data_IF_348207118598
#
_entry.id   IF_348207118598
#
_cell.length_a   1.000
_cell.length_b   1.000
_cell.length_c   1.000
_cell.angle_alpha   90.00
_cell.angle_beta   90.00
_cell.angle_gamma   90.00
#
_symmetry.space_group_name_H-M   'P 1'
#
loop_
_entity.id
_entity.type
_entity.pdbx_description
1 polymer ?
#
# COMPACT_ATOMS: atom_id res chain seq x y z
N UNK A 1 -33.76 14.47 7.22
CA UNK A 1 -32.51 14.75 6.87
C UNK A 1 -32.53 15.81 5.41
N UNK A 2 -33.79 15.45 4.48
CA UNK A 2 -34.50 16.33 3.56
C UNK A 2 -34.45 17.73 3.72
N UNK A 3 -34.74 18.19 5.03
CA UNK A 3 -35.22 19.48 5.68
C UNK A 3 -33.49 20.43 5.73
N UNK A 4 -32.58 19.83 6.39
CA UNK A 4 -31.38 20.17 6.45
C UNK A 4 -30.52 20.28 5.20
N UNK A 5 -30.53 19.56 4.07
CA UNK A 5 -30.16 19.51 2.91
C UNK A 5 -30.74 20.73 1.86
N UNK A 6 -32.20 20.92 2.27
CA UNK A 6 -32.84 21.68 1.31
C UNK A 6 -32.35 23.19 2.16
N UNK A 7 -32.08 23.58 2.93
CA UNK A 7 -31.96 24.57 4.08
C UNK A 7 -30.40 24.86 4.10
N UNK A 8 -29.32 24.13 3.38
CA UNK A 8 -28.06 24.14 3.30
C UNK A 8 -27.60 24.21 1.93
N UNK A 9 -28.27 24.04 0.80
CA UNK A 9 -28.31 23.73 -0.36
C UNK A 9 -27.53 24.75 -0.87
N UNK A 10 -27.41 25.81 -0.59
CA UNK A 10 -26.81 27.15 -0.78
C UNK A 10 -24.87 26.76 -0.66
N UNK A 11 -24.43 25.82 0.23
CA UNK A 11 -23.47 25.72 0.56
C UNK A 11 -22.49 24.50 -0.03
N UNK A 12 -23.51 24.07 -0.56
CA UNK A 12 -23.13 22.36 -1.32
C UNK A 12 -21.83 22.35 -2.50
N UNK A 13 -21.79 23.81 -3.36
CA UNK A 13 -21.05 24.07 -4.02
C UNK A 13 -19.78 23.99 -3.66
N UNK A 14 -19.68 24.73 -2.38
CA UNK A 14 -18.34 25.01 -1.92
C UNK A 14 -17.50 23.69 -0.54
N UNK A 15 -18.69 23.12 -0.24
CA UNK A 15 -18.52 21.70 0.46
C UNK A 15 -17.62 20.67 -0.86
N UNK A 16 -18.39 20.68 -1.71
CA UNK A 16 -17.91 19.55 -3.26
C UNK A 16 -16.25 20.31 -3.48
N UNK A 17 -16.43 21.24 -3.93
CA UNK A 17 -14.79 21.96 -4.19
C UNK A 17 -13.85 21.93 -3.01
N UNK A 18 -14.46 21.36 -1.71
CA UNK A 18 -13.46 21.28 -0.48
C UNK A 18 -12.96 19.51 -0.43
N UNK A 19 -13.99 18.99 -0.69
CA UNK A 19 -13.86 17.42 -1.07
C UNK A 19 -13.04 16.91 -2.03
N UNK A 20 -13.19 17.63 -3.26
CA UNK A 20 -12.80 17.54 -4.70
C UNK A 20 -11.20 17.88 -4.18
N UNK A 21 -10.99 19.25 -3.56
CA UNK A 21 -9.27 19.80 -3.37
C UNK A 21 -8.49 18.33 -2.74
N UNK A 22 -9.00 18.27 -1.64
CA UNK A 22 -8.86 17.22 -0.58
C UNK A 22 -8.07 15.81 -1.64
N UNK A 23 -9.30 14.86 -2.32
CA UNK A 23 -9.33 13.75 -3.14
C UNK A 23 -7.99 14.38 -3.79
N UNK A 24 -7.86 15.25 -4.48
CA UNK A 24 -6.88 15.32 -5.89
C UNK A 24 -5.96 16.05 -5.00
N UNK A 25 -5.72 16.34 -3.47
CA UNK A 25 -4.43 16.64 -3.20
C UNK A 25 -3.84 15.13 -2.74
N UNK A 26 -4.51 14.29 -1.92
CA UNK A 26 -4.46 12.70 -1.43
C UNK A 26 -3.80 12.09 -2.89
N UNK A 27 -4.66 12.09 -3.58
CA UNK A 27 -4.52 11.50 -5.37
C UNK A 27 -2.81 11.50 -5.35
N UNK A 28 -2.30 13.03 -5.76
CA UNK A 28 -1.65 13.61 -5.75
C UNK A 28 -0.48 13.03 -4.97
N UNK A 29 -0.69 12.89 -3.75
CA UNK A 29 0.43 12.78 -2.57
C UNK A 29 0.84 10.65 -2.70
N UNK A 30 -0.58 10.03 -3.22
CA UNK A 30 -0.09 9.05 -2.87
C UNK A 30 0.60 8.82 -4.65
N UNK A 31 0.37 8.95 -5.96
CA UNK A 31 1.00 9.11 -6.95
C UNK A 31 2.36 9.36 -6.47
N UNK A 32 2.87 10.47 -5.82
CA UNK A 32 4.12 11.14 -5.66
C UNK A 32 4.98 9.81 -4.59
N UNK A 33 3.76 9.28 -4.17
CA UNK A 33 4.85 8.37 -2.73
C UNK A 33 5.15 7.43 -3.73
N UNK A 34 4.19 6.98 -4.65
CA UNK A 34 4.46 5.35 -5.05
C UNK A 34 5.74 5.48 -6.28
N UNK A 35 5.62 6.74 -7.02
CA UNK A 35 6.89 7.12 -7.81
C UNK A 35 8.16 7.24 -7.06
N UNK A 36 8.42 7.80 -5.61
CA UNK A 36 9.11 7.70 -4.94
C UNK A 36 10.07 6.47 -4.64
N UNK A 37 8.51 5.24 -4.61
CA UNK A 37 9.19 3.85 -3.87
C UNK A 37 9.82 3.59 -5.09
N UNK A 38 8.97 3.30 -6.54
CA UNK A 38 9.99 3.07 -7.48
C UNK A 38 11.46 3.02 -8.13
N UNK A 39 11.68 4.71 -7.39
CA UNK A 39 12.87 5.44 -7.84
C UNK A 39 14.20 4.87 -7.01
N UNK A 40 13.62 5.17 -5.56
CA UNK A 40 14.43 4.29 -4.74
C UNK A 40 14.71 3.09 -5.50
N UNK A 41 13.77 1.88 -5.64
CA UNK A 41 14.21 0.62 -6.01
C UNK A 41 14.71 0.69 -7.53
N UNK A 42 14.97 1.74 -8.10
CA UNK A 42 15.69 1.60 -9.31
C UNK A 42 16.86 2.19 -8.87
N UNK A 43 17.21 3.15 -8.46
CA UNK A 43 18.51 3.27 -7.76
C UNK A 43 19.38 2.23 -7.53
N UNK A 44 18.27 1.41 -6.35
CA UNK A 44 19.20 0.04 -5.44
C UNK A 44 19.26 -0.83 -6.91
N UNK A 45 18.38 -1.36 -7.49
CA UNK A 45 18.65 -2.10 -8.80
C UNK A 45 19.67 -1.71 -9.36
N UNK A 46 20.01 -0.60 -9.91
CA UNK A 46 21.11 -0.24 -10.35
C UNK A 46 22.63 -0.19 -10.05
N UNK A 47 22.82 0.14 -8.45
CA UNK A 47 23.82 -0.29 -7.44
C UNK A 47 24.29 -2.09 -7.08
N UNK A 48 23.03 -2.14 -7.60
CA UNK A 48 23.36 -4.13 -7.76
C UNK A 48 24.27 -4.85 -8.22
N UNK A 49 24.58 -4.14 -9.48
CA UNK A 49 25.05 -4.32 -10.34
C UNK A 49 25.66 -5.99 -11.01
N UNK A 50 26.56 -6.40 -10.92
CA UNK A 50 26.60 -8.29 -11.29
C UNK A 50 26.44 -8.86 -10.16
N UNK A 51 26.69 -8.24 -9.12
CA UNK A 51 26.81 -8.88 -8.07
C UNK A 51 25.61 -9.53 -7.35
N UNK A 52 24.97 -10.29 -8.19
CA UNK A 52 23.36 -11.46 -7.83
C UNK A 52 23.50 -13.18 -7.58
N UNK A 53 23.50 -13.69 -6.32
CA UNK A 53 22.73 -12.36 -5.37
C UNK A 53 23.61 -11.72 -4.22
N UNK A 54 23.06 -10.41 -3.68
CA UNK A 54 23.73 -9.45 -3.36
C UNK A 54 24.13 -9.80 -1.74
N UNK A 55 25.19 -9.03 -1.18
CA UNK A 55 24.82 -9.96 0.38
C UNK A 55 23.61 -9.23 1.02
N UNK A 56 22.90 -9.78 1.69
CA UNK A 56 21.72 -9.80 2.75
C UNK A 56 21.75 -7.90 3.45
N UNK A 57 23.31 -7.98 3.74
CA UNK A 57 23.17 -6.60 4.73
C UNK A 57 22.93 -5.20 3.59
N UNK A 58 23.20 -5.47 2.81
CA UNK A 58 23.03 -4.55 1.75
C UNK A 58 21.35 -3.72 1.76
N UNK A 59 21.05 -5.07 1.10
CA UNK A 59 18.91 -4.74 1.45
C UNK A 59 18.84 -4.47 3.00
N UNK A 60 19.28 -4.99 3.40
CA UNK A 60 18.69 -4.34 5.00
C UNK A 60 19.34 -2.72 5.73
N UNK A 61 20.47 -2.19 4.93
CA UNK A 61 20.78 -1.39 4.76
C UNK A 61 19.51 -0.24 3.66
N UNK A 62 19.49 -0.89 3.11
CA UNK A 62 18.71 0.22 2.61
C UNK A 62 17.05 -0.37 2.79
N UNK A 63 16.51 -1.03 3.35
CA UNK A 63 15.46 -1.52 4.36
C UNK A 63 15.39 -0.48 5.56
N UNK A 64 16.36 -0.02 5.97
CA UNK A 64 16.58 0.67 6.85
C UNK A 64 16.31 1.90 6.95
N UNK A 65 16.61 2.36 5.70
CA UNK A 65 16.29 3.51 4.69
C UNK A 65 14.77 3.78 4.35
N UNK A 66 13.84 2.92 4.09
CA UNK A 66 13.12 2.75 3.29
C UNK A 66 11.76 2.24 4.14
N UNK A 67 11.39 3.37 5.23
CA UNK A 67 10.94 2.92 6.32
C UNK A 67 9.33 2.02 6.42
N UNK A 68 9.06 2.58 4.93
CA UNK A 68 7.70 2.33 4.55
C UNK A 68 7.28 0.43 3.88
N UNK A 69 8.44 0.42 3.51
CA UNK A 69 8.76 -1.23 3.50
C UNK A 69 9.23 -1.99 4.55
N UNK A 70 8.26 -3.48 4.60
CA UNK A 70 8.39 -4.20 5.34
C UNK A 70 9.66 -5.04 5.15
N UNK A 71 9.68 -5.53 3.99
CA UNK A 71 11.04 -6.49 3.22
C UNK A 71 11.14 -6.29 1.85
N UNK A 72 12.80 -6.33 1.85
CA UNK A 72 13.27 -5.80 0.40
C UNK A 72 13.75 -7.47 -0.07
N UNK A 73 13.23 -8.02 -1.09
CA UNK A 73 14.09 -8.96 -1.27
C UNK A 73 14.09 -9.26 -3.25
N UNK A 74 14.78 -10.51 -3.56
CA UNK A 74 15.32 -10.18 -5.45
C UNK A 74 14.63 -12.01 -5.54
N UNK A 75 13.83 -11.57 -6.49
CA UNK A 75 13.01 -13.04 -7.13
C UNK A 75 13.79 -13.22 -8.67
N UNK A 76 14.20 -14.19 -8.71
CA UNK A 76 14.97 -14.64 -10.27
C UNK A 76 13.74 -14.67 -11.34
N UNK A 77 14.01 -15.27 -12.44
CA UNK A 77 13.08 -14.88 -13.30
C UNK A 77 11.92 -16.54 -13.78
N UNK A 78 12.84 -17.33 -12.59
CA UNK A 78 11.41 -18.50 -12.41
C UNK A 78 10.75 -18.17 -11.05
N UNK A 79 10.90 -16.91 -10.46
CA UNK A 79 10.29 -16.57 -9.40
C UNK A 79 10.44 -16.80 -7.84
N UNK A 80 11.45 -18.00 -8.13
CA UNK A 80 12.71 -18.00 -6.63
C UNK A 80 12.95 -16.85 -6.36
N UNK A 81 12.67 -16.50 -4.29
CA UNK A 81 13.42 -15.47 -4.14
C UNK A 81 15.00 -16.02 -3.71
N UNK A 82 15.57 -15.00 -4.12
CA UNK A 82 17.46 -15.62 -3.95
C UNK A 82 18.29 -15.52 -2.79
N UNK A 83 17.42 -13.74 -2.45
CA UNK A 83 18.08 -13.11 -1.40
C UNK A 83 16.52 -12.04 -0.51
N UNK A 84 16.62 -12.52 0.75
CA UNK A 84 15.51 -11.26 1.40
C UNK A 84 16.19 -11.07 2.63
N UNK A 85 16.01 -9.56 3.42
CA UNK A 85 15.89 -9.01 4.43
C UNK A 85 15.50 -9.81 5.57
N UNK A 86 14.39 -11.07 5.14
CA UNK A 86 13.64 -11.77 6.00
C UNK A 86 14.10 -13.04 5.80
N UNK A 87 15.02 -13.49 6.14
CA UNK A 87 16.04 -14.76 5.35
C UNK A 87 15.37 -16.01 5.31
N UNK A 88 13.94 -16.46 6.13
CA UNK A 88 13.41 -17.95 6.28
C UNK A 88 12.67 -17.36 4.83
N UNK A 89 12.79 -16.83 4.09
CA UNK A 89 12.07 -16.44 2.29
C UNK A 89 12.82 -17.02 1.31
N UNK A 90 14.04 -16.99 1.29
CA UNK A 90 15.30 -17.44 1.21
C UNK A 90 15.07 -18.66 0.41
N UNK A 91 14.97 -18.95 -0.86
CA UNK A 91 14.50 -20.24 -1.81
C UNK A 91 13.56 -20.24 -1.76
N UNK A 92 12.04 -19.90 -1.22
CA UNK A 92 10.78 -19.64 -1.62
C UNK A 92 10.43 -19.18 -2.82
N UNK A 93 9.22 -20.09 -3.42
CA UNK A 93 8.52 -19.48 -4.53
C UNK A 93 6.69 -19.46 -4.28
N UNK A 94 7.26 -18.28 -3.25
CA UNK A 94 5.76 -17.79 -2.95
C UNK A 94 4.45 -16.87 -3.35
N UNK A 95 5.21 -16.29 -4.30
CA UNK A 95 5.06 -15.16 -5.27
C UNK A 95 3.86 -15.69 -6.59
N UNK A 96 2.88 -14.76 -6.70
CA UNK A 96 2.13 -14.93 -7.85
C UNK A 96 2.68 -15.14 -9.01
N UNK A 97 2.93 -16.00 -10.01
CA UNK A 97 3.71 -16.11 -11.04
C UNK A 97 3.00 -15.16 -12.29
N UNK A 98 2.37 -14.95 -12.16
CA UNK A 98 1.58 -14.05 -13.17
C UNK A 98 2.17 -12.29 -12.51
N UNK A 99 2.17 -12.23 -11.11
CA UNK A 99 2.75 -10.69 -10.74
C UNK A 99 4.29 -10.63 -11.32
N UNK A 100 5.05 -11.88 -10.76
CA UNK A 100 6.62 -11.88 -11.57
C UNK A 100 6.53 -11.69 -12.33
N UNK A 101 5.93 -12.41 -13.27
CA UNK A 101 6.02 -12.10 -14.98
C UNK A 101 5.44 -10.44 -15.37
N UNK A 102 4.79 -9.97 -14.85
CA UNK A 102 4.38 -8.76 -15.01
C UNK A 102 5.54 -7.53 -14.52
N UNK A 103 6.18 -8.30 -13.28
CA UNK A 103 7.26 -7.31 -12.56
C UNK A 103 8.78 -7.53 -13.91
N UNK A 104 9.05 -8.56 -14.44
CA UNK A 104 10.14 -9.06 -15.26
C UNK A 104 9.72 -7.75 -16.63
N UNK A 105 8.82 -7.63 -16.98
CA UNK A 105 8.47 -6.79 -17.86
C UNK A 105 8.28 -5.27 -17.77
N UNK A 106 8.60 -4.48 -16.58
CA UNK A 106 8.83 -3.04 -16.07
C UNK A 106 8.45 -3.08 -14.98
N UNK A 107 8.52 -1.80 -14.22
CA UNK A 107 8.05 -1.19 -12.81
C UNK A 107 6.67 -1.68 -13.02
N UNK A 108 6.04 -2.69 -11.76
CA UNK A 108 4.99 -2.96 -11.44
C UNK A 108 4.49 -3.02 -9.61
N UNK A 109 3.25 -2.39 -9.70
CA UNK A 109 2.36 -2.35 -8.50
C UNK A 109 1.27 -3.18 -7.98
N UNK A 110 1.53 -4.48 -7.53
CA UNK A 110 0.63 -5.71 -7.25
C UNK A 110 0.27 -5.56 -5.83
N UNK A 111 -1.58 -5.49 -5.98
CA UNK A 111 -1.90 -5.76 -4.65
C UNK A 111 -3.50 -4.04 -4.65
N UNK A 112 -4.00 -4.47 -3.26
CA UNK A 112 -3.98 -5.44 -2.34
C UNK A 112 -4.17 -6.86 -2.24
N UNK A 113 -3.46 -8.19 -1.89
CA UNK A 113 -4.09 -9.41 -1.85
C UNK A 113 -3.59 -10.04 -0.64
N UNK A 114 -4.19 -11.24 -0.36
CA UNK A 114 -3.55 -11.59 1.09
C UNK A 114 -2.25 -12.67 0.59
N UNK A 115 -1.60 -12.35 2.24
CA UNK A 115 -0.23 -13.07 2.11
C UNK A 115 0.13 -13.30 3.30
N UNK A 116 0.11 -14.35 3.71
CA UNK A 116 0.96 -15.08 5.24
C UNK A 116 2.01 -14.26 5.67
N UNK A 117 2.85 -14.20 5.00
CA UNK A 117 4.12 -13.58 5.11
C UNK A 117 4.33 -12.50 5.18
N UNK A 118 3.19 -11.24 5.15
CA UNK A 118 2.98 -10.02 5.23
C UNK A 118 2.70 -10.02 7.11
N UNK A 119 2.01 -10.90 7.40
CA UNK A 119 1.71 -11.04 8.94
C UNK A 119 3.04 -11.72 10.08
N UNK A 120 3.69 -12.86 9.14
CA UNK A 120 4.64 -13.33 9.35
C UNK A 120 5.92 -12.06 9.40
N UNK A 121 5.93 -11.20 9.16
CA UNK A 121 7.55 -10.33 9.10
C UNK A 121 6.95 -9.19 9.47
N UNK A 122 5.48 -8.86 9.53
CA UNK A 122 5.22 -7.87 10.93
C UNK A 122 4.95 -6.77 9.93
N UNK A 123 5.01 -5.71 11.01
CA UNK A 123 4.62 -3.92 10.54
C UNK A 123 5.86 -3.43 10.33
N UNK A 124 5.96 -2.28 9.50
CA UNK A 124 6.62 -1.23 9.36
C UNK A 124 6.97 0.16 9.47
N UNK A 125 5.69 0.72 9.75
CA UNK A 125 5.99 2.41 9.96
C UNK A 125 4.48 2.23 11.16
N UNK A 126 3.16 1.64 10.78
CA UNK A 126 2.05 1.31 10.92
C UNK A 126 1.87 0.41 12.33
N UNK A 127 1.58 0.37 13.47
CA UNK A 127 1.22 -0.28 14.40
C UNK A 127 0.22 -1.51 14.44
N UNK A 128 -0.78 -0.67 13.33
CA UNK A 128 -1.71 -2.23 12.81
C UNK A 128 -0.82 -2.48 11.40
N UNK A 129 -0.97 -3.71 11.70
CA UNK A 129 -0.55 -4.70 10.31
C UNK A 129 -1.66 -5.79 10.51
N UNK A 130 -2.03 -6.12 9.13
CA UNK A 130 -2.53 -7.16 8.77
C UNK A 130 -2.19 -8.09 7.73
N UNK A 131 -2.64 -9.10 7.14
CA UNK A 131 -1.75 -9.84 5.99
C UNK A 131 -1.91 -9.83 4.42
N UNK A 132 -2.29 -7.98 4.09
CA UNK A 132 -2.58 -7.69 3.28
C UNK A 132 -1.16 -6.64 3.13
N UNK A 133 -0.41 -6.79 2.17
CA UNK A 133 0.54 -6.12 1.49
C UNK A 133 0.17 -5.49 -0.15
N UNK A 134 1.00 -3.87 0.07
CA UNK A 134 1.12 -3.71 -1.66
C UNK A 134 2.68 -4.11 -1.68
N UNK A 135 3.01 -4.99 -3.07
CA UNK A 135 4.05 -5.21 -3.61
C UNK A 135 4.67 -4.38 -4.83
N UNK A 136 6.06 -3.64 -4.82
CA UNK A 136 6.33 -3.33 -5.86
C UNK A 136 7.25 -4.33 -6.32
N UNK A 137 7.66 -3.92 -7.62
CA UNK A 137 7.95 -4.81 -8.87
C UNK A 137 9.02 -3.58 -9.44
N UNK A 138 10.98 -4.22 -9.11
CA UNK A 138 11.14 -3.47 -10.01
C UNK A 138 12.59 -4.30 -10.66
N UNK A 139 12.40 -4.61 -12.07
CA UNK A 139 12.87 -5.56 -13.09
C UNK A 139 14.65 -5.21 -13.22
N UNK A 140 15.74 -6.16 -12.46
CA UNK A 140 16.93 -6.05 -12.91
C UNK A 140 17.47 -6.34 -14.22
N UNK A 141 18.22 -5.19 -14.22
CA UNK A 141 18.76 -5.62 -15.80
C UNK A 141 20.23 -5.75 -15.65
N UNK A 142 20.97 -6.67 -16.19
CA UNK A 142 22.05 -6.75 -16.33
C UNK A 142 22.86 -7.08 -18.04
N UNK A 143 23.55 -6.41 -18.47
CA UNK A 143 23.99 -5.84 -20.08
C UNK A 143 22.62 -6.31 -20.98
N UNK A 144 21.64 -5.37 -20.53
CA UNK A 144 19.90 -4.90 -21.22
C UNK A 144 19.53 -6.10 -21.09
N UNK A 145 19.58 -7.46 -20.20
CA UNK A 145 18.68 -8.41 -20.13
C UNK A 145 18.03 -8.81 -18.92
N UNK A 146 16.65 -8.61 -18.60
CA UNK A 146 16.43 -8.81 -17.71
C UNK A 146 16.89 -10.39 -16.70
N UNK A 147 17.07 -10.14 -15.71
CA UNK A 147 17.77 -11.39 -15.33
C UNK A 147 16.97 -11.59 -13.67
N UNK A 148 15.98 -11.23 -13.17
CA UNK A 148 15.38 -10.69 -12.03
C UNK A 148 14.31 -9.66 -11.75
N UNK A 149 13.77 -9.61 -10.54
CA UNK A 149 13.01 -8.67 -9.72
C UNK A 149 13.82 -8.25 -8.68
N UNK A 150 13.96 -6.70 -8.51
CA UNK A 150 13.81 -6.26 -6.92
C UNK A 150 12.85 -6.09 -6.64
N UNK A 151 12.08 -6.44 -5.28
CA UNK A 151 11.30 -6.64 -4.95
C UNK A 151 10.76 -5.80 -3.35
N UNK A 152 9.55 -4.75 -3.32
CA UNK A 152 9.65 -4.55 -2.28
C UNK A 152 8.34 -4.30 -1.89
N UNK A 153 8.30 -4.86 -0.08
CA UNK A 153 6.70 -5.58 0.38
C UNK A 153 6.58 -4.02 0.82
N UNK A 154 5.33 -3.53 1.15
CA UNK A 154 4.35 -2.60 1.83
C UNK A 154 3.27 -3.02 2.72
N UNK A 155 3.33 -3.09 3.89
CA UNK A 155 1.92 -3.36 4.85
C UNK A 155 1.03 -2.24 4.25
N UNK A 156 -0.05 -2.52 3.90
CA UNK A 156 -1.58 -1.52 3.27
C UNK A 156 -1.89 -0.97 4.31
N UNK A 157 -1.61 -0.85 5.37
CA UNK A 157 -1.46 -0.06 6.31
C UNK A 157 -0.62 1.62 6.36
N UNK A 158 0.41 1.25 5.61
CA UNK A 158 1.12 2.47 5.31
C UNK A 158 0.17 3.63 5.04
N UNK A 159 -0.37 3.18 3.97
CA UNK A 159 -1.53 4.09 2.85
C UNK A 159 -2.15 5.07 3.95
N UNK A 160 -3.01 4.22 4.96
CA UNK A 160 -3.90 5.30 5.63
C UNK A 160 -3.16 6.02 6.67
N UNK A 161 -1.52 5.83 7.13
CA UNK A 161 -0.94 6.62 7.40
C UNK A 161 -0.40 7.93 6.59
N UNK A 162 -0.19 7.75 5.32
CA UNK A 162 0.18 8.63 4.40
C UNK A 162 -0.94 9.98 4.38
N UNK A 163 -2.15 8.96 3.87
CA UNK A 163 -3.35 10.17 3.73
C UNK A 163 -3.91 11.37 4.74
N UNK A 164 -3.55 10.84 5.98
CA UNK A 164 -3.44 10.96 7.93
C UNK A 164 -2.93 12.42 7.75
N UNK A 165 -1.47 12.08 7.45
CA UNK A 165 -0.85 13.05 7.49
C UNK A 165 -1.12 14.75 6.77
N UNK A 166 -1.92 14.67 5.89
CA UNK A 166 -2.85 15.80 5.54
C UNK A 166 -3.76 16.28 6.39
N UNK A 167 -3.37 17.99 6.72
CA UNK A 167 -4.46 18.34 8.31
C UNK A 167 -5.85 18.39 7.88
N UNK A 168 -6.21 17.79 6.92
CA UNK A 168 -7.51 18.22 6.35
C UNK A 168 -8.74 17.16 7.04
N UNK A 169 -9.86 16.96 8.07
CA UNK A 169 -10.69 16.58 8.36
C UNK A 169 -11.57 17.53 8.13
N UNK A 170 -12.67 16.70 6.92
CA UNK A 170 -13.46 17.93 6.77
C UNK A 170 -14.37 17.43 7.83
N UNK A 171 -14.50 16.65 8.27
CA UNK A 171 -15.52 16.48 9.50
C UNK A 171 -14.97 15.75 10.37
N UNK A 172 -14.36 16.04 11.41
CA UNK A 172 -14.15 15.14 12.50
C UNK A 172 -14.72 14.22 12.96
N UNK A 173 -13.72 13.15 13.26
CA UNK A 173 -14.52 11.05 13.56
C UNK A 173 -15.41 10.84 12.28
N UNK A 174 -15.10 11.37 10.68
CA UNK A 174 -15.87 11.38 9.73
C UNK A 174 -15.15 9.36 8.60
N UNK A 175 -15.96 9.46 8.08
CA UNK A 175 -15.71 8.18 7.38
C UNK A 175 -14.43 8.91 5.76
N UNK A 176 -14.61 10.37 5.92
CA UNK A 176 -13.71 11.29 5.00
C UNK A 176 -12.04 10.77 4.51
N UNK A 177 -11.44 9.93 5.21
CA UNK A 177 -10.04 9.00 5.18
C UNK A 177 -9.95 7.91 5.05
N UNK A 178 -10.60 7.40 4.10
CA UNK A 178 -10.92 6.02 3.89
C UNK A 178 -10.67 5.49 1.97
N UNK A 179 -9.59 5.05 2.04
CA UNK A 179 -9.75 4.03 0.67
C UNK A 179 -10.30 3.09 0.23
N UNK A 180 -11.26 3.11 -1.21
CA UNK A 180 -11.61 1.96 -1.82
C UNK A 180 -10.93 1.72 -2.70
N UNK A 181 -11.10 0.53 -3.08
CA UNK A 181 -10.78 -0.22 -4.76
C UNK A 181 -12.45 0.02 -5.65
N UNK A 182 -11.52 1.37 -7.00
CA UNK A 182 -12.90 1.53 -7.77
C UNK A 182 -13.13 0.28 -8.90
N UNK A 183 -11.29 0.27 -9.11
CA UNK A 183 -11.49 -0.63 -10.31
C UNK A 183 -10.15 -1.73 -9.94
N UNK A 184 -10.17 -3.20 -10.33
CA UNK A 184 -9.03 -3.84 -9.81
C UNK A 184 -9.02 -4.38 -11.79
N UNK A 185 -7.61 -4.42 -12.09
CA UNK A 185 -7.26 -4.71 -13.32
C UNK A 185 -6.22 -5.63 -13.70
N UNK A 186 -5.90 -5.77 -12.23
CA UNK A 186 -4.74 -6.93 -12.35
C UNK A 186 -5.42 -8.46 -11.90
N UNK A 187 -6.48 -8.08 -10.48
CA UNK A 187 -6.81 -9.34 -10.09
C UNK A 187 -8.77 -8.72 -10.38
N UNK A 188 -9.31 -9.20 -11.05
CA UNK A 188 -11.01 -9.00 -11.39
C UNK A 188 -11.54 -9.53 -10.02
N UNK A 189 -10.81 -10.34 -9.31
CA UNK A 189 -11.93 -10.92 -8.08
C UNK A 189 -11.90 -10.19 -7.27
N UNK A 190 -11.29 -8.96 -7.26
CA UNK A 190 -11.29 -7.61 -6.12
C UNK A 190 -12.11 -6.73 -6.69
N UNK A 191 -13.57 -7.06 -5.62
CA UNK A 191 -14.55 -6.13 -5.79
C UNK A 191 -14.54 -4.30 -5.76
N UNK A 192 -15.38 -3.62 -6.02
CA UNK A 192 -15.42 -2.48 -6.59
C UNK A 192 -16.15 -2.31 -4.63
N UNK A 193 -15.97 -0.72 -4.18
CA UNK A 193 -15.82 -1.01 -3.08
C UNK A 193 -14.78 -1.83 -1.89
N UNK A 194 -13.70 -2.53 -1.57
CA UNK A 194 -12.91 -3.40 -1.08
C UNK A 194 -12.12 -1.98 -0.37
N UNK A 195 -11.91 -2.21 0.89
CA UNK A 195 -11.54 -1.10 1.82
C UNK A 195 -9.60 -1.54 1.18
N UNK A 196 -9.20 -0.31 1.15
CA UNK A 196 -8.05 -0.50 1.62
C UNK A 196 -7.01 0.02 2.18
N UNK A 197 -7.68 1.16 3.61
CA UNK A 197 -7.01 1.60 4.52
C UNK A 197 -8.18 0.91 5.84
N UNK A 198 -7.05 -0.25 5.58
CA UNK A 198 -8.27 -1.24 6.81
C UNK A 198 -8.01 -1.29 8.03
N UNK A 199 -6.83 -0.35 8.71
CA UNK A 199 -6.03 -0.52 10.10
C UNK A 199 -7.73 0.80 10.52
N UNK A 200 -8.33 1.32 9.92
CA UNK A 200 -9.36 2.53 10.42
C UNK A 200 -10.34 1.27 10.80
N UNK A 201 -10.64 0.10 10.08
CA UNK A 201 -12.07 -0.39 10.04
C UNK A 201 -11.82 -1.63 11.45
N UNK A 202 -10.41 -2.19 11.67
CA UNK A 202 -10.47 -2.95 12.86
C UNK A 202 -9.75 -2.79 14.08
N UNK A 203 -9.23 -1.79 14.16
CA UNK A 203 -8.28 -1.01 14.86
C UNK A 203 -9.23 0.06 15.71
N UNK A 204 -9.50 -0.39 17.25
CA UNK A 204 -10.12 0.41 17.92
C UNK A 204 -9.29 1.82 18.75
N UNK A 205 -7.70 1.70 18.54
CA UNK A 205 -7.06 2.97 19.20
C UNK A 205 -7.05 4.41 17.84
N UNK A 206 -8.07 4.44 17.22
CA UNK A 206 -7.98 5.57 16.72
C UNK A 206 -9.27 6.17 16.37
N UNK A 207 -10.39 5.71 17.22
CA UNK A 207 -11.72 6.19 17.22
C UNK A 207 -12.39 6.17 18.92
N UNK A 208 -12.19 7.61 19.38
CA UNK A 208 -12.74 7.80 20.36
C UNK A 208 -14.51 7.28 20.94
N UNK A 209 -14.83 6.74 19.91
CA UNK A 209 -15.88 5.90 19.43
C UNK A 209 -16.03 4.46 18.92
N UNK A 210 -16.86 4.00 18.37
CA UNK A 210 -16.86 2.82 18.16
C UNK A 210 -16.70 2.61 16.35
N UNK A 211 -16.35 1.59 16.02
CA UNK A 211 -15.48 1.33 14.81
C UNK A 211 -16.96 0.77 13.53
N UNK A 212 -16.43 0.94 12.41
CA UNK A 212 -17.68 0.43 11.18
C UNK A 212 -17.89 -0.37 10.87
N UNK A 213 -16.95 -1.48 11.55
CA UNK A 213 -17.54 -2.65 12.10
C UNK A 213 -18.37 -3.26 12.59
N UNK A 214 -18.24 -2.47 14.15
CA UNK A 214 -19.27 -2.71 15.12
C UNK A 214 -20.78 -1.93 14.84
N UNK A 215 -20.61 -0.73 13.87
CA UNK A 215 -21.72 0.10 13.17
C UNK A 215 -21.19 1.40 14.14
N UNK A 216 -21.83 2.45 13.90
CA UNK A 216 -21.72 3.92 14.98
C UNK A 216 -23.43 4.08 15.32
N UNK A 217 -23.21 3.77 17.08
CA UNK A 217 -24.38 3.99 17.79
C UNK A 217 -24.60 5.39 17.64
N UNK A 218 -25.31 5.86 16.60
CA UNK A 218 -26.09 7.21 17.36
C UNK A 218 -27.34 7.67 17.85
N UNK A 219 -27.90 8.84 18.18
CA UNK A 219 -29.40 8.67 18.62
C UNK A 219 -30.49 8.49 18.23
N UNK A 220 -30.39 8.55 16.33
CA UNK A 220 -31.27 8.05 15.91
C UNK A 220 -31.24 6.30 15.41
N UNK A 221 -30.23 5.42 15.79
CA UNK A 221 -30.09 4.32 15.59
C UNK A 221 -28.62 3.70 15.01
N UNK A 222 -28.43 2.82 14.61
CA UNK A 222 -27.07 1.97 14.36
C UNK A 222 -26.38 2.27 12.69
N UNK A 223 -25.27 3.11 12.77
CA UNK A 223 -24.90 3.45 11.12
C UNK A 223 -23.68 2.39 10.79
#
# INVERSE_FOLDING_TARGET
MAWSCWLNRALYPQVEQIFESIADTRAKLLQDWTASQWQHLAELAESLGQDLPPDPQLLKARLEQMLDLSELFLVDTQGCITTSTWAPRCGARDQTPEAVARGLLGPFLHGPYSDAQTLAIGPSTSRFHDAVPLMFYQPLKFEGRVVGCLCGRVPNDVLGDLIQREAGHIYPESGDNYLFMVDSRFDASIQAGTALSRSRFEDATFTHGENLKQGVHIAFGTV
#
